data_IF_332805816889
#
_entry.id   IF_332805816889
#
_cell.length_a   1.000
_cell.length_b   1.000
_cell.length_c   1.000
_cell.angle_alpha   90.00
_cell.angle_beta   90.00
_cell.angle_gamma   90.00
#
_symmetry.space_group_name_H-M   'P 1'
#
loop_
_entity.id
_entity.type
_entity.pdbx_description
1 polymer ?
#
# COMPACT_ATOMS: atom_id res chain seq x y z
N UNK A 1 24.33 -2.55 15.61
CA UNK A 1 25.56 -2.71 16.44
C UNK A 1 26.46 -3.38 15.31
N UNK A 2 28.06 -2.73 15.27
CA UNK A 2 28.70 -2.58 14.19
C UNK A 2 28.59 -2.92 12.51
N UNK A 3 27.64 -2.08 12.30
CA UNK A 3 27.23 -1.37 11.19
C UNK A 3 26.03 -2.50 10.80
N UNK A 4 25.56 -3.66 11.90
CA UNK A 4 24.46 -4.57 11.03
C UNK A 4 22.88 -4.42 12.17
N UNK A 5 22.46 -3.96 12.06
CA UNK A 5 20.59 -3.90 12.75
C UNK A 5 20.82 -5.37 12.94
N UNK A 6 20.37 -5.52 14.17
CA UNK A 6 19.74 -6.13 15.02
C UNK A 6 18.64 -6.72 15.71
N UNK A 7 17.78 -5.43 15.37
CA UNK A 7 16.26 -5.23 15.68
C UNK A 7 16.01 -4.31 14.89
N UNK A 8 14.82 -4.06 15.65
CA UNK A 8 13.81 -2.63 14.96
C UNK A 8 13.08 -2.51 16.29
N UNK A 9 12.85 -1.32 16.99
CA UNK A 9 11.86 -1.32 18.04
C UNK A 9 10.56 -0.20 17.35
N UNK A 10 9.55 -0.51 17.96
CA UNK A 10 8.45 1.19 18.26
C UNK A 10 8.88 1.75 18.39
N UNK A 11 8.73 3.10 18.08
CA UNK A 11 8.96 4.62 18.74
C UNK A 11 7.73 4.80 19.51
N UNK A 12 7.42 5.44 20.70
CA UNK A 12 6.07 5.68 21.34
C UNK A 12 5.40 6.63 20.64
N UNK A 13 4.44 6.51 19.91
CA UNK A 13 3.71 7.55 19.17
C UNK A 13 2.13 7.20 19.48
N UNK A 14 1.85 7.08 20.45
CA UNK A 14 -0.37 7.35 21.11
C UNK A 14 -0.79 7.64 20.14
N UNK A 15 -0.56 8.86 19.23
CA UNK A 15 -1.64 8.82 18.11
C UNK A 15 -1.53 7.85 16.50
N UNK A 16 -0.02 7.11 16.55
CA UNK A 16 -0.26 6.14 15.70
C UNK A 16 0.13 4.89 15.82
N UNK A 17 1.11 4.63 16.36
CA UNK A 17 1.23 2.92 16.97
C UNK A 17 1.02 3.06 18.05
N UNK A 18 0.59 3.52 19.25
CA UNK A 18 1.34 3.29 20.49
C UNK A 18 2.43 3.21 21.16
N UNK A 19 2.84 1.66 21.25
CA UNK A 19 4.34 1.20 21.36
C UNK A 19 4.52 -0.13 20.46
N UNK A 20 3.30 -0.18 19.70
CA UNK A 20 3.26 -1.06 18.83
C UNK A 20 4.23 -1.56 17.98
N UNK A 21 4.41 -2.65 17.30
CA UNK A 21 5.45 -3.13 15.91
C UNK A 21 4.83 -4.09 15.63
N UNK A 22 4.63 -4.41 14.25
CA UNK A 22 4.25 -6.14 13.73
C UNK A 22 6.22 -6.66 13.46
N UNK A 23 5.88 -8.14 13.46
CA UNK A 23 6.41 -8.40 13.15
C UNK A 23 7.26 -8.71 11.88
N UNK A 24 7.09 -8.08 10.80
CA UNK A 24 7.43 -7.70 9.73
C UNK A 24 7.93 -6.58 9.49
N UNK A 25 7.71 -5.22 10.28
CA UNK A 25 8.21 -4.38 10.66
C UNK A 25 9.42 -4.57 11.69
N UNK A 26 9.64 -5.25 12.53
CA UNK A 26 10.34 -5.56 13.14
C UNK A 26 11.85 -6.26 12.93
N UNK A 27 11.33 -7.25 11.76
CA UNK A 27 12.19 -8.32 11.21
C UNK A 27 12.77 -8.38 9.68
N UNK A 28 11.93 -7.70 8.75
CA UNK A 28 11.75 -7.42 7.66
C UNK A 28 13.48 -6.63 7.04
N UNK A 29 14.32 -6.02 7.65
CA UNK A 29 15.38 -5.84 7.59
C UNK A 29 16.61 -7.12 7.21
N UNK A 30 16.11 -7.75 7.34
CA UNK A 30 16.65 -9.05 6.65
C UNK A 30 16.84 -9.60 5.29
N UNK A 31 16.41 -9.22 4.39
CA UNK A 31 16.55 -8.99 3.10
C UNK A 31 17.72 -8.25 2.81
N UNK A 32 18.42 -7.24 3.66
CA UNK A 32 19.08 -6.32 2.95
C UNK A 32 20.61 -6.59 3.56
N UNK A 33 20.37 -8.28 3.65
CA UNK A 33 21.66 -9.07 4.23
C UNK A 33 21.58 -10.09 3.51
N UNK A 34 20.71 -10.69 2.58
CA UNK A 34 20.19 -11.60 1.92
C UNK A 34 21.86 -11.93 0.80
N UNK A 35 23.06 -12.81 0.54
CA UNK A 35 23.59 -13.00 0.17
C UNK A 35 23.84 -13.08 -1.65
N UNK A 36 22.09 -13.34 -2.24
CA UNK A 36 22.19 -12.45 -3.60
C UNK A 36 21.98 -11.43 -3.82
N UNK A 37 22.04 -10.05 -3.19
CA UNK A 37 22.25 -8.51 -3.05
C UNK A 37 23.11 -7.95 -4.04
N UNK A 38 22.25 -7.51 -5.00
CA UNK A 38 23.11 -6.46 -5.66
C UNK A 38 24.19 -5.60 -5.08
N UNK A 39 25.35 -5.86 -5.42
CA UNK A 39 26.70 -4.90 -4.45
C UNK A 39 27.30 -3.97 -5.72
N UNK A 40 27.06 -4.61 -7.07
CA UNK A 40 27.65 -3.95 -7.96
C UNK A 40 26.45 -3.72 -8.92
N UNK A 41 26.82 -2.11 -9.90
CA UNK A 41 26.55 -2.59 -11.18
C UNK A 41 26.54 -3.80 -11.79
N UNK A 42 25.42 -4.20 -12.49
CA UNK A 42 25.64 -5.44 -13.68
C UNK A 42 24.96 -4.73 -15.13
N UNK A 43 25.87 -5.01 -15.97
CA UNK A 43 25.81 -4.56 -17.98
C UNK A 43 25.74 -6.47 -18.18
N UNK A 44 24.57 -6.67 -18.91
CA UNK A 44 24.61 -7.86 -20.36
C UNK A 44 25.91 -7.74 -21.19
N UNK A 45 26.37 -8.89 -20.89
CA UNK A 45 27.75 -8.93 -22.04
C UNK A 45 27.06 -9.41 -23.18
N UNK A 46 27.41 -8.61 -24.32
CA UNK A 46 26.34 -9.17 -25.86
C UNK A 46 26.58 -10.41 -26.06
N UNK A 47 28.23 -11.01 -25.29
CA UNK A 47 28.47 -12.54 -26.94
C UNK A 47 27.91 -13.35 -26.03
N UNK A 48 28.03 -13.41 -24.21
CA UNK A 48 27.27 -14.63 -23.77
C UNK A 48 25.54 -14.51 -23.26
N UNK A 49 25.02 -13.14 -23.19
CA UNK A 49 24.30 -13.04 -22.33
C UNK A 49 24.28 -13.02 -21.13
N UNK A 50 24.82 -13.19 -20.49
CA UNK A 50 25.21 -13.09 -19.27
C UNK A 50 25.35 -11.72 -18.70
N UNK A 51 24.70 -11.37 -17.10
CA UNK A 51 25.19 -10.89 -16.65
C UNK A 51 26.50 -10.72 -16.09
N UNK A 52 27.32 -9.30 -16.09
CA UNK A 52 28.58 -9.21 -15.80
C UNK A 52 28.78 -8.36 -15.17
N UNK A 53 29.53 -7.50 -13.96
CA UNK A 53 29.84 -6.72 -12.99
C UNK A 53 30.76 -5.08 -13.67
N UNK A 54 29.86 -4.47 -13.58
CA UNK A 54 30.36 -3.09 -14.50
C UNK A 54 30.57 -1.85 -13.72
N UNK A 55 31.12 -0.81 -14.56
CA UNK A 55 31.66 0.54 -13.44
C UNK A 55 29.86 1.24 -13.72
N UNK A 56 29.93 1.90 -12.50
CA UNK A 56 28.89 2.90 -12.85
C UNK A 56 28.41 3.88 -14.13
N UNK A 57 29.60 4.52 -14.59
CA UNK A 57 30.26 5.53 -15.89
C UNK A 57 29.75 4.04 -16.99
N UNK A 58 30.07 3.01 -17.04
CA UNK A 58 29.86 1.52 -18.20
C UNK A 58 28.35 1.24 -17.68
N UNK A 59 27.55 1.38 -16.60
CA UNK A 59 26.34 0.82 -16.56
C UNK A 59 25.18 2.05 -16.85
N UNK A 60 25.61 3.78 -16.80
CA UNK A 60 24.56 4.58 -17.31
C UNK A 60 25.07 4.70 -18.42
N UNK A 61 26.05 4.73 -19.27
CA UNK A 61 26.20 5.11 -20.80
C UNK A 61 25.61 3.73 -21.40
N UNK A 62 25.24 2.28 -20.69
CA UNK A 62 24.69 1.26 -21.17
C UNK A 62 23.13 1.70 -21.65
N UNK A 63 22.51 2.36 -20.06
CA UNK A 63 21.17 2.41 -20.14
C UNK A 63 20.83 3.82 -20.84
N UNK A 64 21.92 4.73 -21.01
CA UNK A 64 21.55 6.18 -21.50
C UNK A 64 21.28 5.62 -23.03
N UNK A 65 22.06 4.93 -23.69
CA UNK A 65 22.21 4.45 -25.30
C UNK A 65 20.86 3.31 -25.36
N UNK A 66 20.37 2.92 -24.37
CA UNK A 66 18.76 2.07 -24.38
C UNK A 66 17.82 3.17 -24.37
N UNK A 67 17.79 3.72 -23.56
CA UNK A 67 16.85 5.00 -23.27
C UNK A 67 16.85 5.81 -25.01
N UNK A 68 17.73 6.12 -25.07
CA UNK A 68 17.90 7.18 -26.38
C UNK A 68 17.21 6.45 -27.62
N UNK A 69 17.67 5.44 -27.67
CA UNK A 69 17.45 4.33 -28.90
C UNK A 69 15.47 3.63 -29.01
N UNK A 70 15.01 3.97 -27.62
CA UNK A 70 13.47 3.72 -27.54
C UNK A 70 12.96 4.99 -28.50
N UNK A 71 13.71 5.82 -28.69
CA UNK A 71 12.79 6.79 -29.16
C UNK A 71 11.70 7.53 -28.82
N UNK A 72 11.58 8.08 -27.90
CA UNK A 72 10.67 7.88 -26.43
C UNK A 72 9.15 7.12 -26.20
N UNK A 73 9.59 6.23 -26.63
CA UNK A 73 8.59 4.85 -26.58
C UNK A 73 8.93 4.14 -24.93
N UNK A 74 9.49 5.08 -24.20
CA UNK A 74 9.73 4.96 -22.56
C UNK A 74 8.80 5.14 -21.25
N UNK A 75 8.79 3.82 -20.49
CA UNK A 75 7.29 4.40 -19.44
C UNK A 75 8.37 3.97 -17.81
N UNK A 76 8.27 4.96 -16.82
CA UNK A 76 8.60 4.63 -15.91
C UNK A 76 7.82 4.54 -14.56
N UNK A 77 8.60 2.92 -14.33
CA UNK A 77 7.60 2.20 -12.95
C UNK A 77 8.63 2.34 -11.87
N UNK A 78 8.22 3.20 -10.74
CA UNK A 78 9.39 2.91 -9.78
C UNK A 78 9.05 2.51 -8.79
N UNK A 79 7.49 1.73 -8.18
CA UNK A 79 7.37 0.63 -7.30
C UNK A 79 7.17 1.74 -5.82
N UNK A 80 6.42 1.39 -5.00
CA UNK A 80 6.09 2.32 -4.06
C UNK A 80 6.64 2.31 -2.26
N UNK A 81 8.29 2.20 -2.90
CA UNK A 81 8.89 2.19 -1.55
C UNK A 81 10.00 3.36 -1.79
N UNK A 82 10.11 4.32 -2.68
CA UNK A 82 10.91 5.63 -2.96
C UNK A 82 10.40 6.74 -1.56
N UNK A 83 11.32 7.19 -1.12
CA UNK A 83 11.09 8.91 -0.52
C UNK A 83 10.37 9.62 -1.73
N UNK A 84 9.71 10.37 -1.26
CA UNK A 84 9.04 11.69 -1.66
C UNK A 84 10.04 11.85 -2.58
N UNK A 85 11.15 12.86 -2.36
CA UNK A 85 12.71 13.49 -3.10
C UNK A 85 12.55 12.32 -4.03
N UNK A 86 12.69 11.40 -4.28
CA UNK A 86 13.14 10.15 -5.43
C UNK A 86 11.85 10.07 -6.28
N UNK A 87 10.79 9.63 -5.73
CA UNK A 87 9.30 9.66 -6.69
C UNK A 87 9.46 11.47 -7.45
N UNK A 88 9.58 12.28 -6.35
CA UNK A 88 9.92 13.52 -7.47
C UNK A 88 11.28 13.71 -8.53
N UNK A 89 12.22 13.48 -7.87
CA UNK A 89 13.41 13.24 -8.89
C UNK A 89 13.06 11.83 -10.05
N UNK A 90 12.11 11.10 -10.14
CA UNK A 90 11.94 9.88 -11.24
C UNK A 90 10.87 10.47 -11.90
N UNK A 91 10.29 11.71 -11.49
CA UNK A 91 9.21 12.20 -12.21
C UNK A 91 9.38 13.56 -12.82
N UNK A 92 10.23 13.75 -12.42
CA UNK A 92 11.09 15.12 -13.04
C UNK A 92 11.90 14.43 -14.27
N UNK A 93 12.43 13.07 -13.67
CA UNK A 93 13.81 12.84 -15.21
C UNK A 93 12.64 12.67 -15.83
N UNK A 94 11.43 11.92 -15.87
CA UNK A 94 10.85 11.30 -16.86
C UNK A 94 10.64 12.38 -18.04
N UNK A 95 9.75 13.68 -17.89
CA UNK A 95 9.25 14.37 -18.02
C UNK A 95 10.28 15.57 -18.44
N UNK A 96 11.47 15.43 -18.23
CA UNK A 96 12.37 16.81 -18.90
C UNK A 96 13.41 15.92 -19.46
N UNK A 97 14.35 14.16 -19.10
CA UNK A 97 15.34 14.04 -19.79
C UNK A 97 14.37 12.67 -20.95
N UNK A 98 13.31 12.39 -20.52
CA UNK A 98 13.26 11.53 -21.64
C UNK A 98 11.39 11.45 -22.42
N UNK A 99 11.49 12.83 -22.01
CA UNK A 99 9.98 13.58 -22.99
C UNK A 99 8.52 12.55 -22.18
N UNK A 100 8.14 12.07 -21.15
CA UNK A 100 6.99 11.07 -21.25
C UNK A 100 6.47 11.64 -20.16
N UNK A 101 5.19 11.55 -20.35
CA UNK A 101 4.45 11.17 -18.71
C UNK A 101 3.86 9.56 -18.78
N UNK A 102 4.46 8.78 -19.33
CA UNK A 102 4.06 7.21 -18.97
C UNK A 102 4.84 6.57 -17.45
N UNK A 103 4.63 7.29 -16.11
CA UNK A 103 5.01 7.38 -15.04
C UNK A 103 3.86 6.35 -14.01
N UNK A 104 4.25 5.87 -13.99
CA UNK A 104 3.09 4.61 -12.60
C UNK A 104 3.96 4.55 -11.24
N UNK A 105 3.41 3.89 -10.35
CA UNK A 105 4.26 3.39 -9.33
C UNK A 105 3.03 1.97 -8.76
N UNK A 106 2.80 1.93 -9.54
CA UNK A 106 1.83 0.81 -8.69
C UNK A 106 2.47 -0.25 -9.62
N UNK A 107 2.23 -1.64 -9.05
CA UNK A 107 2.10 -2.78 -9.58
C UNK A 107 1.31 -3.73 -10.16
N UNK A 108 0.36 -2.48 -10.71
CA UNK A 108 -1.63 -3.30 -10.67
C UNK A 108 -2.10 -2.03 -11.76
N UNK A 109 -2.84 -2.43 -12.88
CA UNK A 109 -3.81 -1.84 -13.62
C UNK A 109 -4.51 -0.60 -12.91
N UNK A 110 -4.35 0.47 -13.23
CA UNK A 110 -5.70 1.64 -12.59
C UNK A 110 -6.66 2.18 -13.76
N UNK A 111 -7.99 2.69 -13.11
CA UNK A 111 -8.73 3.31 -14.16
C UNK A 111 -8.54 4.59 -14.64
N UNK A 112 -9.25 5.68 -15.45
CA UNK A 112 -9.55 6.66 -15.52
C UNK A 112 -10.31 7.09 -14.29
N UNK A 113 -11.09 6.63 -14.11
CA UNK A 113 -12.32 6.63 -12.47
C UNK A 113 -11.15 6.55 -11.49
N UNK A 114 -10.59 6.16 -11.26
CA UNK A 114 -9.71 5.96 -10.34
C UNK A 114 -8.55 6.89 -10.25
N UNK A 115 -8.20 7.28 -11.19
CA UNK A 115 -7.35 8.70 -11.01
C UNK A 115 -8.28 9.57 -10.46
N UNK A 116 -9.38 10.07 -11.71
CA UNK A 116 -10.16 11.43 -11.46
C UNK A 116 -10.61 10.84 -9.83
N UNK A 117 -11.35 9.89 -9.22
CA UNK A 117 -11.75 10.08 -7.61
C UNK A 117 -10.13 10.54 -7.01
N UNK A 118 -9.47 9.98 -7.20
CA UNK A 118 -8.24 9.90 -6.71
C UNK A 118 -7.60 11.42 -6.09
N UNK A 119 -7.46 12.37 -7.57
CA UNK A 119 -7.09 13.54 -8.11
C UNK A 119 -8.46 14.73 -7.29
N UNK A 120 -9.67 14.15 -7.35
CA UNK A 120 -11.01 15.09 -6.60
C UNK A 120 -11.26 14.44 -4.95
N UNK A 121 -10.70 13.54 -5.03
CA UNK A 121 -10.86 13.54 -3.30
C UNK A 121 -9.74 13.04 -2.13
N UNK A 122 -9.03 12.93 -2.69
CA UNK A 122 -7.71 12.16 -2.19
C UNK A 122 -6.55 13.25 -2.08
N UNK A 123 -6.33 13.46 -3.18
CA UNK A 123 -5.04 14.50 -3.28
C UNK A 123 -4.60 15.65 -2.64
N UNK A 124 -3.97 15.89 -2.10
CA UNK A 124 -4.25 17.39 -1.10
C UNK A 124 -4.96 17.14 0.18
N UNK A 125 -5.59 16.79 0.57
CA UNK A 125 -6.04 16.46 1.63
C UNK A 125 -5.83 15.69 2.64
N UNK A 126 -6.08 15.98 3.77
CA UNK A 126 -5.40 15.17 5.05
C UNK A 126 -6.43 14.48 5.20
N UNK A 127 -5.99 13.39 6.02
CA UNK A 127 -6.38 12.04 6.93
C UNK A 127 -8.18 12.88 7.16
N UNK A 128 -9.11 12.32 6.92
CA UNK A 128 -10.66 12.73 7.89
C UNK A 128 -10.99 11.74 9.24
N UNK A 129 -10.55 10.74 8.68
CA UNK A 129 -10.12 10.19 10.11
C UNK A 129 -8.80 9.13 10.71
N UNK A 130 -8.79 9.71 11.98
CA UNK A 130 -7.30 9.23 12.58
C UNK A 130 -7.81 8.24 13.37
N UNK A 131 -7.14 7.41 13.75
CA UNK A 131 -6.72 6.62 14.65
C UNK A 131 -7.52 6.46 15.90
N UNK A 132 -7.70 7.50 16.82
CA UNK A 132 -8.90 7.92 17.93
C UNK A 132 -9.53 7.69 17.67
N UNK A 133 -10.65 8.36 16.06
CA UNK A 133 -11.69 8.26 15.92
C UNK A 133 -11.85 7.09 15.05
N UNK A 134 -11.02 6.22 14.81
CA UNK A 134 -11.68 5.06 14.70
C UNK A 134 -12.14 3.86 15.46
N UNK A 135 -11.17 3.99 16.59
CA UNK A 135 -11.35 3.84 17.39
C UNK A 135 -12.39 3.98 18.72
N UNK A 136 -13.22 5.41 18.46
CA UNK A 136 -14.48 5.74 18.83
C UNK A 136 -15.43 5.54 17.48
N UNK A 137 -15.77 4.78 16.70
CA UNK A 137 -16.46 4.94 15.89
C UNK A 137 -17.92 3.68 16.62
N UNK A 138 -18.69 3.92 16.10
CA UNK A 138 -19.97 3.32 16.18
C UNK A 138 -20.04 1.75 15.53
N UNK A 139 -19.34 2.05 14.44
CA UNK A 139 -19.32 0.74 12.96
C UNK A 139 -18.52 1.56 12.48
N UNK A 140 -17.63 -0.35 11.76
CA UNK A 140 -16.13 0.24 10.46
C UNK A 140 -16.96 -0.82 10.42
N UNK A 141 -17.16 -0.83 8.90
CA UNK A 141 -16.65 -1.53 7.64
C UNK A 141 -15.48 -1.23 6.69
N UNK A 142 -15.42 -3.01 6.69
CA UNK A 142 -14.56 -3.51 5.71
C UNK A 142 -14.33 -3.39 4.84
N UNK A 143 -14.16 -2.81 3.73
CA UNK A 143 -15.04 -3.20 2.26
C UNK A 143 -13.59 -3.68 1.41
N UNK A 144 -13.05 -4.93 1.00
CA UNK A 144 -12.23 -5.82 0.18
C UNK A 144 -10.69 -5.89 1.24
N UNK A 145 -11.03 -5.19 2.44
CA UNK A 145 -9.79 -5.06 3.57
C UNK A 145 -9.62 -6.12 4.89
N UNK A 146 -8.18 -6.82 4.46
CA UNK A 146 -7.87 -7.67 6.10
C UNK A 146 -7.19 -6.74 6.52
N UNK A 147 -7.19 -5.57 7.34
CA UNK A 147 -6.25 -5.45 8.07
C UNK A 147 -5.47 -5.98 9.21
N UNK A 148 -5.92 -7.71 9.41
CA UNK A 148 -4.58 -8.11 10.18
C UNK A 148 -3.12 -8.25 9.51
N UNK A 149 -3.37 -7.72 8.22
CA UNK A 149 -2.33 -8.67 7.15
C UNK A 149 -1.80 -7.35 6.79
N UNK A 150 -2.68 -6.63 6.12
CA UNK A 150 -2.64 -5.49 5.53
C UNK A 150 -2.24 -3.99 6.00
N UNK A 151 -3.09 -3.72 7.64
CA UNK A 151 -2.58 -2.98 8.10
C UNK A 151 -3.15 -2.92 9.65
N UNK A 152 -1.71 -4.15 9.97
CA UNK A 152 -2.08 -4.25 11.43
C UNK A 152 -2.27 -3.12 12.49
N UNK A 153 -1.75 -1.97 12.22
CA UNK A 153 -2.34 -0.49 13.52
C UNK A 153 -3.44 -0.63 13.12
N UNK A 154 -4.51 -0.51 12.33
CA UNK A 154 -5.89 -0.36 11.99
C UNK A 154 -6.57 -1.86 12.88
N UNK A 155 -5.64 -2.79 12.61
CA UNK A 155 -6.36 -4.02 13.24
C UNK A 155 -6.15 -3.94 14.49
N UNK A 156 -5.77 -3.60 15.38
CA UNK A 156 -5.02 -3.49 16.75
C UNK A 156 -5.88 -2.64 17.23
N UNK A 157 -6.71 -1.11 16.49
CA UNK A 157 -7.19 -0.43 17.04
C UNK A 157 -8.18 -0.95 16.82
N UNK A 158 -8.72 -1.18 15.98
CA UNK A 158 -10.49 -2.30 15.65
C UNK A 158 -10.75 -3.23 17.27
N UNK A 159 -9.35 -3.96 17.02
CA UNK A 159 -9.47 -5.31 17.96
C UNK A 159 -10.51 -4.65 19.66
N UNK A 160 -9.16 -3.50 20.16
CA UNK A 160 -9.17 -2.72 20.97
C UNK A 160 -10.96 -2.34 21.04
N UNK A 161 -11.08 -1.05 20.14
CA UNK A 161 -12.60 -0.83 20.00
C UNK A 161 -13.74 -1.84 20.47
N UNK A 162 -13.64 -2.59 19.17
CA UNK A 162 -14.67 -3.62 19.69
C UNK A 162 -14.47 -4.10 20.88
N UNK A 163 -13.63 -4.55 21.27
CA UNK A 163 -13.88 -5.31 22.75
C UNK A 163 -14.02 -4.22 24.20
N UNK A 164 -13.47 -3.09 23.51
CA UNK A 164 -13.53 -2.46 25.26
C UNK A 164 -14.48 -0.94 24.82
N UNK A 165 -15.21 -0.88 23.46
CA UNK A 165 -16.14 0.05 23.50
C UNK A 165 -17.15 -0.36 22.60
N UNK A 166 -17.30 -1.27 22.24
CA UNK A 166 -18.43 -2.36 21.43
C UNK A 166 -18.58 -1.89 20.36
N UNK A 167 -17.66 -1.37 19.52
CA UNK A 167 -17.53 -0.89 18.04
C UNK A 167 -17.93 -1.92 17.38
N UNK A 168 -18.80 -1.70 16.34
CA UNK A 168 -19.31 -3.40 15.18
C UNK A 168 -18.25 -3.50 14.40
N UNK A 169 -17.42 -3.95 13.94
CA UNK A 169 -16.96 -4.24 12.96
C UNK A 169 -17.41 -5.58 11.72
N UNK A 170 -17.83 -4.85 10.46
CA UNK A 170 -18.61 -5.67 9.26
C UNK A 170 -17.64 -5.58 8.42
N UNK A 171 -17.59 -6.97 7.48
CA UNK A 171 -16.45 -6.80 7.14
C UNK A 171 -17.68 -7.56 5.74
N UNK A 172 -17.07 -6.64 4.68
CA UNK A 172 -17.98 -7.06 3.15
C UNK A 172 -16.81 -7.91 2.35
N UNK A 173 -16.72 -9.66 2.06
CA UNK A 173 -15.98 -10.30 1.57
C UNK A 173 -16.18 -11.60 1.61
N UNK A 174 -16.15 -12.40 0.49
CA UNK A 174 -16.17 -13.90 0.25
C UNK A 174 -16.54 -14.98 1.64
N UNK A 175 -15.63 -14.15 2.51
CA UNK A 175 -15.50 -15.37 3.97
C UNK A 175 -14.81 -14.71 4.82
N UNK A 176 -14.91 -15.64 6.35
CA UNK A 176 -15.01 -14.84 7.37
C UNK A 176 -13.49 -15.09 7.60
N UNK A 177 -12.41 -14.12 7.77
CA UNK A 177 -11.22 -14.16 8.14
C UNK A 177 -10.39 -14.34 9.26
N UNK A 178 -9.85 -15.23 9.89
CA UNK A 178 -9.26 -15.13 11.37
C UNK A 178 -9.23 -13.77 11.95
N UNK A 179 -8.68 -12.64 11.20
CA UNK A 179 -8.76 -10.89 11.87
C UNK A 179 -10.29 -10.70 12.06
N UNK A 180 -10.70 -11.70 11.19
CA UNK A 180 -12.80 -10.32 11.33
C UNK A 180 -13.40 -11.16 12.82
N UNK A 181 -12.67 -12.65 13.27
CA UNK A 181 -13.00 -13.41 14.20
C UNK A 181 -12.48 -12.52 15.73
N UNK A 182 -11.20 -12.19 15.77
CA UNK A 182 -10.41 -11.49 16.39
C UNK A 182 -11.32 -10.20 17.02
N UNK A 183 -11.93 -9.75 16.04
CA UNK A 183 -12.18 -8.54 16.12
C UNK A 183 -13.71 -8.23 16.52
N UNK A 184 -14.05 -9.60 16.65
CA UNK A 184 -15.81 -10.00 16.87
C UNK A 184 -16.68 -9.51 16.45
N UNK A 185 -16.00 -9.56 14.85
CA UNK A 185 -16.80 -8.67 13.46
C UNK A 185 -17.68 -9.32 12.87
N UNK A 186 -18.83 -9.25 12.38
CA UNK A 186 -19.73 -9.69 11.40
C UNK A 186 -19.63 -9.94 9.64
N UNK A 187 -19.94 -10.98 8.80
CA UNK A 187 -19.39 -11.03 7.36
C UNK A 187 -20.70 -10.80 6.52
N UNK A 188 -20.68 -9.42 5.78
CA UNK A 188 -21.64 -9.88 5.05
C UNK A 188 -21.05 -10.78 3.38
N UNK A 189 -21.31 -11.75 3.44
CA UNK A 189 -20.99 -12.63 2.37
C UNK A 189 -21.21 -12.37 0.93
N UNK A 190 -19.82 -11.63 0.32
CA UNK A 190 -20.08 -11.33 -1.15
C UNK A 190 -19.26 -12.00 -1.92
N UNK A 191 -19.70 -12.14 -3.27
CA UNK A 191 -18.74 -12.93 -4.21
C UNK A 191 -17.79 -11.83 -4.60
N UNK A 192 -16.41 -12.09 -5.21
CA UNK A 192 -15.10 -10.85 -5.53
C UNK A 192 -15.44 -10.03 -6.36
N UNK A 193 -15.86 -9.08 -6.44
CA UNK A 193 -16.13 -8.00 -7.86
C UNK A 193 -17.72 -7.47 -7.61
N UNK A 194 -18.57 -8.10 -6.62
CA UNK A 194 -19.79 -7.83 -6.01
C UNK A 194 -19.34 -6.38 -5.03
N UNK A 195 -18.65 -6.06 -4.57
CA UNK A 195 -18.48 -5.43 -3.52
C UNK A 195 -19.19 -3.95 -3.07
N UNK A 196 -18.89 -3.43 -4.51
CA UNK A 196 -19.87 -1.88 -4.60
C UNK A 196 -20.93 -2.46 -4.69
N UNK A 197 -21.91 -3.25 -4.98
CA UNK A 197 -23.24 -3.15 -5.09
C UNK A 197 -23.60 -3.95 -3.12
N UNK A 198 -22.45 -4.70 -2.75
CA UNK A 198 -22.92 -4.96 -1.14
C UNK A 198 -22.94 -3.54 -0.57
N UNK A 199 -22.13 -2.71 -0.97
CA UNK A 199 -21.68 -1.40 -0.49
C UNK A 199 -23.18 -0.19 -0.36
N UNK A 200 -23.65 -0.29 -1.92
CA UNK A 200 -25.05 0.36 -1.97
C UNK A 200 -26.03 -0.27 -1.34
N UNK A 201 -26.34 -1.69 -0.95
CA UNK A 201 -27.19 -2.03 -0.78
C UNK A 201 -27.10 -1.85 0.98
N UNK A 202 -25.99 -1.54 1.48
CA UNK A 202 -25.79 -1.51 2.72
C UNK A 202 -26.63 -0.07 3.20
N UNK A 203 -26.45 1.00 2.28
CA UNK A 203 -26.73 2.20 2.23
C UNK A 203 -28.28 2.26 2.30
N UNK A 204 -29.50 1.52 1.96
CA UNK A 204 -30.29 1.24 1.56
C UNK A 204 -31.12 0.22 2.83
N UNK A 205 -30.73 -0.70 3.09
CA UNK A 205 -31.27 -2.03 3.82
C UNK A 205 -31.07 -1.64 5.17
N UNK A 206 -30.29 -0.57 6.21
CA UNK A 206 -30.83 -0.54 7.14
C UNK A 206 -30.05 -1.59 8.08
N UNK A 207 -29.39 -2.63 7.27
CA UNK A 207 -28.99 -3.70 8.60
C UNK A 207 -27.99 -3.37 9.37
N UNK A 208 -27.04 -2.47 8.51
CA UNK A 208 -25.89 -1.82 9.25
C UNK A 208 -26.16 -0.35 9.48
N UNK A 209 -26.65 0.10 10.44
CA UNK A 209 -26.88 1.57 10.47
C UNK A 209 -25.58 2.34 10.43
N UNK A 210 -25.34 3.13 9.76
CA UNK A 210 -23.95 3.69 9.39
C UNK A 210 -24.47 5.33 9.66
N UNK A 211 -24.37 5.74 10.88
CA UNK A 211 -24.83 6.79 11.49
C UNK A 211 -23.05 8.06 11.30
N UNK A 212 -23.73 9.22 11.89
CA UNK A 212 -22.75 9.84 11.54
C UNK A 212 -21.17 9.97 12.39
N UNK A 213 -21.08 8.77 13.00
CA UNK A 213 -19.65 7.94 13.78
C UNK A 213 -19.54 6.63 13.06
N UNK A 214 -19.84 6.42 11.82
CA UNK A 214 -19.53 4.88 11.06
C UNK A 214 -18.50 5.60 10.02
N UNK A 215 -17.45 4.43 9.92
CA UNK A 215 -16.26 4.51 9.17
C UNK A 215 -16.10 3.78 8.36
N UNK A 216 -15.95 3.49 6.75
CA UNK A 216 -15.78 2.74 5.77
C UNK A 216 -14.61 2.65 5.36
N UNK A 217 -13.58 1.69 5.49
CA UNK A 217 -12.35 1.96 5.28
C UNK A 217 -12.48 0.85 4.03
N UNK A 218 -11.92 1.36 2.91
CA UNK A 218 -11.73 0.63 1.74
C UNK A 218 -10.71 0.28 1.44
N UNK A 219 -10.20 -1.38 1.24
CA UNK A 219 -8.74 -2.13 0.36
C UNK A 219 -8.36 -1.62 -1.18
N UNK A 220 -7.63 -1.77 -1.18
CA UNK A 220 -6.64 -1.07 -2.69
C UNK A 220 -7.20 -2.53 -3.40
N UNK A 221 -7.85 -3.58 -3.02
CA UNK A 221 -8.25 -4.82 -3.95
C UNK A 221 -9.59 -4.11 -4.74
N UNK A 222 -10.13 -3.61 -3.97
CA UNK A 222 -11.30 -2.91 -4.88
C UNK A 222 -11.21 -1.79 -6.13
N UNK A 223 -9.91 -1.33 -6.04
CA UNK A 223 -9.97 -0.49 -6.71
C UNK A 223 -9.14 -1.31 -8.25
N UNK A 224 -9.16 -2.27 -8.07
CA UNK A 224 -8.71 -3.48 -9.40
C UNK A 224 -9.97 -4.18 -9.82
N UNK A 225 -10.99 -3.64 -9.32
CA UNK A 225 -12.62 -4.56 -10.23
C UNK A 225 -13.14 -3.75 -10.46
#
# INVERSE_FOLDING_TARGET
>A
RRGKVTRRLAGNDPEVNEEWNCDKGRFAFLYARQEDRLTTPLVRDEETGQHRPASWPEAFAVAASGLAAAEGNVGVLTGGRLTGEDAYAYSKFARVALGTNDIDFRARAHSAEEADFLASHVVAKALDVTYAELEKASVVVLAGLEPEDESPIVFLRLRKASRKRGTKVVAIAPFTSRGLQKMNGSLIRTAPGAEASALEALAHDGEVALDAGGVILVGERLAAV
#
